data_IF_491674805625
#
_entry.id   IF_491674805625
#
_cell.length_a   1.000
_cell.length_b   1.000
_cell.length_c   1.000
_cell.angle_alpha   90.00
_cell.angle_beta   90.00
_cell.angle_gamma   90.00
#
_symmetry.space_group_name_H-M   'P 1'
#
loop_
_entity.id
_entity.type
_entity.pdbx_description
1 polymer ?
#
# COMPACT_ATOMS: atom_id res chain seq x y z
N UNK A 1 4.07 3.40 -15.80
CA UNK A 1 5.11 2.70 -14.59
C UNK A 1 5.72 3.25 -13.74
N UNK A 2 6.92 3.96 -14.57
CA UNK A 2 8.08 4.39 -13.84
C UNK A 2 7.61 5.88 -12.87
N UNK A 3 6.59 6.55 -13.60
CA UNK A 3 6.02 7.78 -13.03
C UNK A 3 5.36 7.39 -12.00
N UNK A 4 4.52 6.33 -12.12
CA UNK A 4 4.36 5.71 -10.63
C UNK A 4 4.98 5.25 -9.50
N UNK A 5 5.66 4.61 -9.99
CA UNK A 5 6.54 4.29 -8.66
C UNK A 5 7.42 5.64 -8.06
N UNK A 6 7.59 6.39 -8.66
CA UNK A 6 8.04 8.17 -8.62
C UNK A 6 6.61 8.39 -7.49
N UNK A 7 5.38 8.83 -8.19
CA UNK A 7 4.84 9.36 -7.19
C UNK A 7 4.58 8.30 -5.67
N UNK A 8 4.71 6.85 -5.78
CA UNK A 8 4.61 6.31 -4.87
C UNK A 8 5.24 6.50 -3.59
N UNK A 9 6.75 6.03 -3.92
CA UNK A 9 8.06 6.08 -3.24
C UNK A 9 8.28 8.07 -2.80
N UNK A 10 7.76 8.60 -3.65
CA UNK A 10 7.38 9.76 -3.03
C UNK A 10 6.71 10.99 -2.41
N UNK A 11 5.46 10.43 -2.03
CA UNK A 11 4.11 10.74 -1.51
C UNK A 11 3.19 9.99 -1.11
N UNK A 12 3.69 8.47 -1.32
CA UNK A 12 2.37 7.36 -0.32
C UNK A 12 3.32 6.38 0.68
N UNK A 13 4.78 6.29 0.18
CA UNK A 13 5.20 5.09 0.65
C UNK A 13 5.60 5.85 2.32
N UNK A 14 6.03 7.62 2.10
CA UNK A 14 6.61 8.18 3.50
C UNK A 14 5.34 8.34 4.25
N UNK A 15 4.45 8.95 3.60
CA UNK A 15 2.96 9.01 5.08
C UNK A 15 2.35 7.60 5.76
N UNK A 16 2.41 6.20 4.09
CA UNK A 16 2.11 5.28 4.85
C UNK A 16 2.86 4.34 5.89
N UNK A 17 4.04 5.34 6.42
CA UNK A 17 5.01 4.74 7.35
C UNK A 17 4.56 5.62 8.15
N UNK A 18 3.98 6.66 8.82
CA UNK A 18 3.68 7.61 9.83
C UNK A 18 2.67 7.04 9.92
N UNK A 19 1.46 6.23 9.63
CA UNK A 19 0.34 5.66 10.16
C UNK A 19 0.72 5.04 11.61
N UNK A 20 0.22 5.48 12.86
CA UNK A 20 0.05 4.41 14.10
C UNK A 20 0.22 2.53 13.29
N UNK A 21 1.08 1.72 14.97
CA UNK A 21 0.81 0.42 14.26
C UNK A 21 1.76 -0.27 13.23
N UNK A 22 1.75 0.76 12.19
CA UNK A 22 2.46 0.48 11.01
C UNK A 22 3.85 -0.20 10.99
N UNK A 23 4.07 -1.78 10.47
CA UNK A 23 5.07 -2.43 10.26
C UNK A 23 5.64 -2.96 9.30
N UNK A 24 5.61 -2.05 8.22
CA UNK A 24 5.73 -2.00 7.46
C UNK A 24 5.50 -2.13 6.01
N UNK A 25 5.69 -1.81 4.76
CA UNK A 25 5.46 -1.62 3.04
C UNK A 25 6.34 -2.19 2.31
N UNK A 26 5.72 -3.24 1.21
CA UNK A 26 6.39 -3.83 0.32
C UNK A 26 5.19 -3.49 -0.89
N UNK A 27 6.27 -2.39 -1.68
CA UNK A 27 5.52 -2.67 -3.44
C UNK A 27 6.25 -3.85 -4.24
N UNK A 28 5.58 -4.29 -4.97
CA UNK A 28 5.91 -5.58 -5.60
C UNK A 28 5.48 -5.23 -7.21
N UNK A 29 5.81 -5.70 -7.91
CA UNK A 29 5.12 -5.01 -9.72
C UNK A 29 6.10 -6.19 -10.47
N UNK A 30 4.85 -6.31 -11.43
CA UNK A 30 5.46 -7.18 -12.43
C UNK A 30 5.38 -6.24 -13.93
N UNK A 31 6.59 -5.75 -14.86
CA UNK A 31 6.66 -4.90 -15.36
C UNK A 31 6.11 -5.28 -16.78
N UNK A 32 6.23 -6.79 -17.00
CA UNK A 32 5.33 -7.13 -18.40
C UNK A 32 3.65 -7.04 -18.29
N UNK A 33 3.40 -7.47 -17.56
CA UNK A 33 2.11 -6.97 -17.02
C UNK A 33 1.22 -5.73 -17.03
N UNK A 34 2.16 -4.97 -16.38
CA UNK A 34 1.98 -3.92 -15.61
C UNK A 34 0.96 -3.73 -14.49
N UNK A 35 1.03 -5.14 -13.82
CA UNK A 35 0.53 -5.17 -12.19
C UNK A 35 1.39 -4.57 -10.92
N UNK A 36 1.10 -4.19 -10.10
CA UNK A 36 1.52 -3.76 -9.15
C UNK A 36 0.81 -4.11 -8.09
N UNK A 37 1.42 -4.86 -6.84
CA UNK A 37 0.75 -5.39 -5.38
C UNK A 37 1.10 -4.44 -4.24
N UNK A 38 0.82 -3.72 -3.41
CA UNK A 38 0.90 -2.82 -2.72
C UNK A 38 0.50 -3.58 -1.21
N UNK A 39 2.05 -4.53 -0.47
CA UNK A 39 1.41 -5.12 0.62
C UNK A 39 2.04 -3.91 1.77
N UNK A 40 1.04 -3.68 3.12
CA UNK A 40 1.29 -3.08 4.34
C UNK A 40 1.13 -3.86 5.18
N UNK A 41 1.89 -3.74 6.13
CA UNK A 41 1.70 -4.60 7.44
C UNK A 41 1.82 -4.03 8.74
N UNK A 42 1.33 -4.79 9.89
CA UNK A 42 0.25 -3.89 10.79
C UNK A 42 1.08 -4.93 12.19
N UNK A 43 1.05 -3.95 13.22
CA UNK A 43 0.91 -4.40 14.41
C UNK A 43 -0.23 -5.58 14.91
N UNK A 44 -1.49 -4.48 14.93
CA UNK A 44 -2.41 -4.98 15.10
C UNK A 44 -4.09 -4.87 13.80
N UNK A 45 -4.63 -5.43 14.15
CA UNK A 45 -5.79 -5.66 13.31
C UNK A 45 -6.30 -3.90 13.39
N UNK A 46 -6.90 -3.54 14.75
CA UNK A 46 -7.23 -2.44 14.94
C UNK A 46 -6.79 -1.45 14.01
N UNK A 47 -4.94 -0.94 14.37
CA UNK A 47 -4.43 -0.25 13.83
C UNK A 47 -4.56 -0.73 12.31
N UNK A 48 -4.56 -1.22 11.95
CA UNK A 48 -4.96 -0.91 10.06
C UNK A 48 -6.17 -1.13 9.62
N UNK A 49 -7.73 -1.47 10.84
CA UNK A 49 -8.92 -0.49 10.40
C UNK A 49 -8.79 0.88 10.28
N UNK A 50 -8.36 0.78 11.42
CA UNK A 50 -8.31 2.66 12.01
C UNK A 50 -7.99 3.37 10.92
N UNK A 51 -6.81 2.91 10.16
CA UNK A 51 -5.78 3.75 9.13
C UNK A 51 -6.97 3.55 7.81
N UNK A 52 -7.46 2.15 7.52
CA UNK A 52 -8.85 2.42 6.06
C UNK A 52 -10.24 3.18 6.29
N UNK A 53 -10.68 3.24 7.75
CA UNK A 53 -11.59 4.00 8.25
C UNK A 53 -11.34 5.47 7.93
N UNK A 54 -10.43 5.91 8.15
CA UNK A 54 -9.82 7.42 8.22
C UNK A 54 -9.54 7.79 6.51
N UNK A 55 -9.71 7.32 5.97
CA UNK A 55 -10.09 7.77 4.79
C UNK A 55 -8.24 7.90 3.74
N UNK A 56 -7.57 7.76 4.81
CA UNK A 56 -5.96 7.90 4.07
C UNK A 56 -5.95 7.19 2.89
N UNK A 57 -6.53 5.83 3.25
CA UNK A 57 -6.61 4.66 1.89
C UNK A 57 -6.97 5.57 0.20
N UNK A 58 -8.07 6.35 0.79
CA UNK A 58 -8.70 6.93 -0.49
C UNK A 58 -7.85 8.21 -0.90
N UNK A 59 -7.07 9.05 -0.05
CA UNK A 59 -6.66 9.90 -0.50
C UNK A 59 -4.78 9.09 -1.09
N UNK A 60 -4.83 8.60 -0.86
CA UNK A 60 -3.39 7.90 -1.30
C UNK A 60 -3.90 7.17 -2.86
N UNK A 61 -5.02 6.49 -2.91
CA UNK A 61 -5.06 6.56 -4.20
C UNK A 61 -5.39 7.57 -4.99
N UNK A 62 -6.57 8.23 -4.41
CA UNK A 62 -6.46 9.87 -5.65
C UNK A 62 -4.83 10.06 -6.32
N UNK A 63 -4.46 10.40 -5.59
CA UNK A 63 -2.80 10.46 -5.98
C UNK A 63 -2.21 9.88 -7.31
N UNK A 64 -2.79 8.59 -7.38
CA UNK A 64 -1.75 7.46 -8.43
C UNK A 64 -3.19 7.41 -9.45
N UNK A 65 -5.03 7.56 -9.38
CA UNK A 65 -6.05 7.00 -10.07
C UNK A 65 -5.52 7.43 -11.01
N UNK A 66 -5.17 8.42 -11.70
CA UNK A 66 -4.76 8.48 -13.51
C UNK A 66 -3.83 7.10 -14.13
N UNK A 67 -2.92 6.87 -13.16
CA UNK A 67 -1.92 5.38 -13.68
C UNK A 67 -2.64 4.10 -13.32
N UNK A 68 -4.16 4.69 -12.84
CA UNK A 68 -5.02 3.02 -12.93
C UNK A 68 -5.54 2.43 -13.81
N UNK A 69 -5.28 1.40 -14.29
CA UNK A 69 -6.57 0.78 -15.49
C UNK A 69 -7.61 0.57 -14.64
N UNK A 70 -7.71 0.48 -13.59
CA UNK A 70 -9.40 0.02 -12.50
C UNK A 70 -8.98 0.17 -11.00
N UNK A 71 -9.80 0.29 -10.29
CA UNK A 71 -9.69 0.52 -8.73
C UNK A 71 -9.19 -0.69 -8.37
N UNK A 72 -7.94 -0.17 -7.47
CA UNK A 72 -7.09 -1.65 -6.80
C UNK A 72 -8.09 -2.25 -5.93
N UNK A 73 -8.22 -3.80 -6.01
CA UNK A 73 -8.75 -4.90 -4.99
C UNK A 73 -7.96 -4.86 -3.71
N UNK A 74 -8.73 -4.61 -2.46
CA UNK A 74 -7.78 -4.49 -0.97
C UNK A 74 -8.95 -6.01 -0.53
N UNK A 75 -7.38 -6.85 -0.04
CA UNK A 75 -7.41 -7.75 0.81
C UNK A 75 -6.86 -7.68 2.08
N UNK A 76 -7.57 -8.32 2.97
CA UNK A 76 -6.92 -8.56 4.46
C UNK A 76 -6.52 -10.18 4.95
N UNK A 77 -5.02 -10.10 5.61
CA UNK A 77 -4.49 -11.51 5.62
C UNK A 77 -3.77 -11.18 6.99
N UNK A 78 -3.75 -12.60 7.91
CA UNK A 78 -3.06 -12.42 9.13
C UNK A 78 -1.23 -13.41 8.53
N UNK A 79 -0.68 -12.38 8.93
CA UNK A 79 0.87 -13.04 8.50
C UNK A 79 0.86 -14.46 9.54
N UNK A 80 1.25 -15.29 9.13
CA UNK A 80 0.89 -16.75 9.69
C UNK A 80 2.14 -17.25 10.00
N UNK A 81 3.40 -16.67 8.35
CA UNK A 81 4.73 -17.53 8.32
C UNK A 81 5.25 -15.86 7.70
N UNK A 82 6.80 -14.97 8.48
CA UNK A 82 7.35 -14.23 7.96
C UNK A 82 9.05 -14.69 8.24
N UNK A 83 9.32 -14.55 7.02
CA UNK A 83 10.90 -15.22 6.87
C UNK A 83 11.52 -13.74 6.09
N UNK A 84 12.31 -12.94 7.08
CA UNK A 84 13.68 -11.92 6.17
C UNK A 84 14.72 -12.34 6.43
N UNK A 85 15.41 -12.35 5.42
CA UNK A 85 16.77 -12.85 5.54
C UNK A 85 18.20 -11.80 6.15
#
# INVERSE_FOLDING_TARGET
MDEFLKVYNEQVAPLSQQQQGRAGTVLLTNRDTGKVLSVTFWGTKEDMESSESSGFYSNQIAKVASFLAADPVTERYDVTVQRIG
#
